data_IF_360321065547
#
_entry.id   IF_360321065547
#
_cell.length_a   1.000
_cell.length_b   1.000
_cell.length_c   1.000
_cell.angle_alpha   90.00
_cell.angle_beta   90.00
_cell.angle_gamma   90.00
#
_symmetry.space_group_name_H-M   'P 1'
#
loop_
_entity.id
_entity.type
_entity.pdbx_description
1 polymer ?
#
# COMPACT_ATOMS: atom_id res chain seq x y z
N UNK A 1 19.21 11.96 -2.54
CA UNK A 1 19.86 13.63 -2.01
C UNK A 1 20.50 13.98 -2.90
N UNK A 2 21.23 13.43 -3.61
CA UNK A 2 22.19 14.27 -4.68
C UNK A 2 21.78 14.19 -5.77
N UNK A 3 20.56 13.93 -6.32
CA UNK A 3 19.65 14.31 -7.40
C UNK A 3 18.70 15.28 -7.52
N UNK A 4 18.64 16.14 -5.85
CA UNK A 4 17.22 16.68 -5.58
C UNK A 4 17.96 17.78 -4.54
N UNK A 5 18.95 18.97 -5.11
CA UNK A 5 19.72 19.69 -3.96
C UNK A 5 18.66 20.51 -3.00
N UNK A 6 17.56 20.59 -3.27
CA UNK A 6 16.53 21.25 -2.11
C UNK A 6 15.74 19.77 -1.59
N UNK A 7 16.23 18.95 -1.49
CA UNK A 7 15.36 17.87 -0.39
C UNK A 7 16.96 17.39 0.52
N UNK A 8 18.16 17.45 -0.34
CA UNK A 8 18.72 16.90 0.30
C UNK A 8 18.98 18.11 1.33
N UNK A 9 19.17 19.46 1.45
CA UNK A 9 19.14 20.91 2.33
C UNK A 9 18.33 20.36 3.48
N UNK A 10 17.10 19.98 3.30
CA UNK A 10 15.99 20.05 4.15
C UNK A 10 16.45 18.69 5.23
N UNK A 11 16.48 17.42 4.07
CA UNK A 11 16.37 16.23 4.99
C UNK A 11 18.10 15.14 4.96
N UNK A 12 18.57 16.09 3.98
CA UNK A 12 20.14 15.65 4.76
C UNK A 12 20.23 14.68 4.19
N UNK A 13 21.56 13.82 4.52
CA UNK A 13 20.99 12.33 4.02
C UNK A 13 20.65 11.05 5.20
N UNK A 14 19.20 11.71 5.80
CA UNK A 14 18.59 10.61 6.69
C UNK A 14 17.55 9.94 5.53
N UNK A 15 17.81 8.73 5.09
CA UNK A 15 16.72 7.96 4.68
C UNK A 15 15.41 8.16 5.08
N UNK A 16 14.98 7.85 6.21
CA UNK A 16 13.38 7.98 6.66
C UNK A 16 12.90 9.73 6.76
N UNK A 17 13.83 10.64 6.74
CA UNK A 17 13.31 11.93 6.38
C UNK A 17 13.44 12.27 5.04
N UNK A 18 14.01 11.88 3.99
CA UNK A 18 14.17 11.17 2.61
C UNK A 18 12.83 10.38 2.04
N UNK A 19 12.65 9.59 2.68
CA UNK A 19 11.43 8.55 2.35
C UNK A 19 10.22 9.31 3.03
N UNK A 20 9.94 10.06 4.01
CA UNK A 20 9.32 10.91 4.63
C UNK A 20 8.49 12.26 3.12
N UNK A 21 9.51 12.79 3.00
CA UNK A 21 9.57 13.92 2.07
C UNK A 21 9.01 13.61 0.44
N UNK A 22 9.53 12.16 0.18
CA UNK A 22 9.00 11.43 -1.18
C UNK A 22 7.80 11.36 -1.18
N UNK A 23 6.65 10.53 0.01
CA UNK A 23 5.75 10.07 0.48
C UNK A 23 5.13 11.64 0.70
N UNK A 24 5.33 12.56 0.92
CA UNK A 24 4.33 13.57 1.24
C UNK A 24 4.57 14.45 0.18
N UNK A 25 5.20 14.67 -0.65
CA UNK A 25 5.48 15.78 -1.92
C UNK A 25 5.75 14.93 -2.88
N UNK A 26 7.18 14.11 -3.07
CA UNK A 26 7.72 13.81 -3.99
C UNK A 26 7.20 13.04 -5.00
N UNK A 27 6.61 12.18 -4.66
CA UNK A 27 5.37 11.49 -6.21
C UNK A 27 4.31 12.27 -7.23
N UNK A 28 3.99 13.56 -5.96
CA UNK A 28 3.19 14.56 -6.43
C UNK A 28 4.40 15.62 -7.33
N UNK A 29 5.42 15.80 -7.02
CA UNK A 29 6.16 16.53 -7.49
C UNK A 29 6.73 15.94 -8.93
N UNK A 30 6.56 14.70 -8.82
CA UNK A 30 6.85 13.71 -10.15
C UNK A 30 8.66 13.34 -9.80
N UNK A 31 9.04 13.47 -8.59
CA UNK A 31 10.21 13.01 -8.36
C UNK A 31 10.27 11.64 -7.94
N UNK A 32 11.96 11.30 -8.51
CA UNK A 32 11.89 9.72 -8.08
C UNK A 32 12.29 9.27 -6.72
N UNK A 33 11.96 8.22 -6.06
CA UNK A 33 12.06 7.88 -4.47
C UNK A 33 13.57 7.40 -4.43
N UNK A 34 14.31 7.22 -5.33
CA UNK A 34 16.18 6.81 -5.05
C UNK A 34 16.92 7.95 -6.51
N UNK A 35 17.65 7.75 -6.54
CA UNK A 35 18.91 8.16 -6.97
C UNK A 35 19.18 7.36 -8.54
N UNK A 36 19.29 6.50 -8.57
CA UNK A 36 19.33 5.97 -9.39
C UNK A 36 18.51 5.76 -10.26
N UNK A 37 17.43 6.28 -10.37
CA UNK A 37 16.63 6.09 -11.54
C UNK A 37 15.86 4.66 -11.78
N UNK A 38 15.72 4.13 -10.30
CA UNK A 38 14.88 3.09 -10.39
C UNK A 38 13.65 3.18 -10.87
N UNK A 39 12.52 4.65 -11.24
CA UNK A 39 11.56 4.63 -11.14
C UNK A 39 11.49 4.68 -12.63
N UNK A 40 10.81 3.66 -13.39
CA UNK A 40 10.26 3.41 -14.38
C UNK A 40 11.29 2.98 -15.84
N UNK A 41 12.68 2.61 -15.70
CA UNK A 41 13.06 1.48 -17.02
C UNK A 41 13.29 -0.03 -16.48
N UNK A 42 12.57 -0.39 -15.75
CA UNK A 42 12.37 -1.49 -15.23
C UNK A 42 11.14 -2.04 -15.59
N UNK A 43 10.35 -1.33 -16.14
CA UNK A 43 9.23 -1.79 -17.40
C UNK A 43 9.82 -2.55 -18.51
N UNK A 44 10.71 -3.74 -18.10
CA UNK A 44 10.69 -5.27 -18.93
C UNK A 44 9.88 -4.78 -19.87
N UNK A 45 10.16 -4.18 -21.80
CA UNK A 45 9.43 -3.92 -22.52
C UNK A 45 8.61 -5.37 -22.89
N UNK A 46 7.83 -5.70 -21.46
CA UNK A 46 7.29 -7.34 -21.81
C UNK A 46 5.79 -6.58 -22.27
N UNK A 47 5.46 -7.25 -23.88
CA UNK A 47 4.28 -7.96 -24.47
C UNK A 47 3.37 -8.02 -23.47
N UNK A 48 1.80 -7.93 -23.30
CA UNK A 48 1.03 -8.23 -22.21
C UNK A 48 0.87 -9.79 -22.20
N UNK A 49 1.45 -10.31 -23.48
CA UNK A 49 1.58 -11.73 -23.67
C UNK A 49 2.57 -12.14 -22.88
N UNK A 50 4.30 -12.02 -22.59
CA UNK A 50 4.92 -12.06 -22.27
C UNK A 50 4.65 -11.56 -20.22
N UNK A 51 4.25 -10.59 -20.25
CA UNK A 51 3.81 -10.26 -18.77
C UNK A 51 3.02 -11.25 -18.29
N UNK A 52 2.41 -11.66 -18.62
CA UNK A 52 1.07 -12.72 -18.22
C UNK A 52 2.11 -14.07 -18.25
N UNK A 53 3.44 -14.57 -18.87
CA UNK A 53 3.99 -15.46 -18.11
C UNK A 53 4.50 -15.64 -17.18
N UNK A 54 5.31 -14.33 -16.45
CA UNK A 54 6.21 -14.13 -15.73
C UNK A 54 4.67 -13.79 -14.64
N UNK A 55 4.21 -13.05 -14.37
CA UNK A 55 3.24 -12.57 -13.47
C UNK A 55 1.32 -12.99 -13.21
N UNK A 56 0.97 -13.75 -12.41
CA UNK A 56 -0.45 -13.62 -12.59
C UNK A 56 -1.28 -13.40 -11.25
N UNK A 57 -2.19 -12.45 -11.00
CA UNK A 57 -2.42 -11.97 -9.94
C UNK A 57 -3.40 -13.53 -9.15
N UNK A 58 -2.85 -13.93 -7.56
CA UNK A 58 -3.98 -14.35 -6.86
C UNK A 58 -5.06 -14.58 -7.12
N UNK A 59 -6.34 -15.37 -7.74
CA UNK A 59 -7.40 -15.38 -7.78
C UNK A 59 -8.26 -14.91 -6.66
N UNK A 60 -9.17 -14.02 -6.38
CA UNK A 60 -10.28 -13.26 -5.80
C UNK A 60 -10.65 -14.66 -4.87
N UNK A 61 -10.72 -15.45 -4.95
CA UNK A 61 -11.64 -16.91 -3.77
C UNK A 61 -10.16 -17.79 -3.48
N UNK A 62 -8.88 -17.36 -3.52
CA UNK A 62 -7.93 -17.82 -3.21
C UNK A 62 -6.64 -17.29 -2.37
N UNK A 63 -7.24 -15.75 -2.08
CA UNK A 63 -6.69 -14.95 -1.14
C UNK A 63 -6.34 -15.73 -0.35
N UNK A 64 -5.31 -15.42 0.61
CA UNK A 64 -4.76 -16.20 1.99
C UNK A 64 -5.45 -15.62 3.22
N UNK A 65 -5.98 -14.11 3.18
CA UNK A 65 -6.83 -13.65 4.23
C UNK A 65 -8.35 -13.39 3.70
N UNK A 66 -8.85 -14.19 2.84
CA UNK A 66 -10.07 -14.08 1.98
C UNK A 66 -11.46 -13.86 2.88
N UNK A 67 -11.61 -14.56 4.30
CA UNK A 67 -12.71 -14.44 5.30
C UNK A 67 -12.63 -13.08 5.38
N UNK A 68 -11.23 -12.47 6.26
CA UNK A 68 -11.23 -11.38 6.93
C UNK A 68 -11.11 -10.37 5.93
N UNK A 69 -11.01 -10.30 4.67
CA UNK A 69 -10.92 -9.28 3.56
C UNK A 69 -12.57 -9.12 3.32
N UNK A 70 -13.09 -10.24 2.80
CA UNK A 70 -14.39 -10.15 2.57
C UNK A 70 -15.10 -9.38 3.14
N UNK A 71 -15.54 -9.93 4.28
CA UNK A 71 -16.13 -9.53 5.40
C UNK A 71 -17.99 -9.57 5.13
N UNK A 72 -18.50 -8.51 5.36
CA UNK A 72 -19.85 -7.69 5.37
C UNK A 72 -20.49 -7.79 3.42
N UNK A 73 -19.07 -7.80 2.65
CA UNK A 73 -19.58 -7.25 1.74
C UNK A 73 -20.09 -8.09 0.28
N UNK A 74 -21.07 -8.32 -0.35
CA UNK A 74 -21.29 -8.98 -1.28
C UNK A 74 -20.19 -9.63 -2.16
N UNK A 75 -20.47 -10.83 -3.21
CA UNK A 75 -19.68 -11.05 -3.67
C UNK A 75 -19.47 -10.41 -5.16
N UNK A 76 -20.34 -9.55 -5.32
CA UNK A 76 -20.32 -8.29 -6.63
C UNK A 76 -19.26 -7.59 -5.86
N UNK A 77 -19.13 -6.47 -4.59
CA UNK A 77 -18.51 -5.87 -4.17
C UNK A 77 -17.71 -6.08 -3.87
N UNK A 78 -16.75 -7.18 -3.63
CA UNK A 78 -15.76 -7.66 -3.24
C UNK A 78 -14.94 -7.94 -4.73
N UNK A 79 -15.77 -8.15 -6.02
CA UNK A 79 -14.89 -7.89 -7.08
C UNK A 79 -14.58 -7.22 -7.52
N UNK A 80 -15.73 -5.98 -7.23
CA UNK A 80 -15.53 -4.24 -7.93
C UNK A 80 -14.02 -3.87 -7.01
N UNK A 81 -14.21 -4.55 -5.58
CA UNK A 81 -12.48 -4.07 -4.93
C UNK A 81 -11.48 -4.86 -5.42
N UNK A 82 -11.41 -5.57 -5.42
CA UNK A 82 -10.58 -6.80 -6.09
C UNK A 82 -9.91 -6.21 -7.58
N UNK A 83 -10.96 -5.78 -8.35
CA UNK A 83 -10.72 -5.06 -10.11
C UNK A 83 -10.14 -3.73 -9.47
N UNK A 84 -10.77 -2.85 -8.58
CA UNK A 84 -9.57 -1.60 -8.16
C UNK A 84 -8.26 -1.92 -7.66
N UNK A 85 -8.50 -2.90 -7.23
CA UNK A 85 -6.97 -2.88 -6.17
C UNK A 85 -6.31 -3.71 -7.20
N UNK A 86 -6.16 -4.67 -8.63
CA UNK A 86 -5.97 -4.82 -9.51
C UNK A 86 -5.03 -3.65 -10.46
N UNK A 87 -5.84 -2.47 -10.45
CA UNK A 87 -5.30 -1.42 -11.20
C UNK A 87 -4.05 -0.69 -10.36
N UNK A 88 -3.92 -1.30 -9.11
CA UNK A 88 -2.51 -0.63 -8.17
C UNK A 88 -1.68 -1.27 -8.30
N UNK A 89 -1.67 -2.86 -8.13
CA UNK A 89 -0.63 -3.70 -7.47
C UNK A 89 -0.23 -4.09 -9.27
N UNK A 90 -0.81 -3.94 -10.61
CA UNK A 90 -0.69 -4.73 -11.50
C UNK A 90 1.22 -4.07 -12.27
N UNK A 91 0.98 -2.90 -11.64
CA UNK A 91 2.51 -2.00 -12.18
C UNK A 91 3.61 -2.64 -11.06
N UNK A 92 3.06 -2.83 -9.89
CA UNK A 92 4.05 -3.34 -9.21
C UNK A 92 4.07 -4.63 -9.29
N UNK A 93 3.96 -5.34 -9.47
CA UNK A 93 4.00 -7.24 -10.17
C UNK A 93 5.72 -7.76 -9.71
N UNK A 94 6.23 -6.56 -10.97
CA UNK A 94 7.62 -7.23 -10.66
C UNK A 94 8.58 -6.49 -10.02
N UNK A 95 7.94 -5.70 -9.27
CA UNK A 95 9.31 -4.58 -9.02
C UNK A 95 9.72 -5.83 -7.20
N UNK A 96 10.80 -5.11 -6.98
CA UNK A 96 10.95 -5.70 -5.43
C UNK A 96 10.27 -5.88 -4.14
N UNK A 97 9.87 -6.53 -3.24
CA UNK A 97 9.33 -6.83 -2.28
C UNK A 97 8.95 -5.35 -1.72
N UNK A 98 9.87 -4.86 -1.51
CA UNK A 98 10.07 -3.17 -0.52
C UNK A 98 9.34 -2.12 -1.52
N UNK A 99 10.02 -2.10 -2.81
CA UNK A 99 8.96 -1.54 -3.91
C UNK A 99 7.63 -1.66 -3.64
N UNK A 100 6.98 -3.11 -3.97
CA UNK A 100 5.61 -3.50 -4.04
C UNK A 100 5.28 -2.48 -2.76
N UNK A 101 5.42 -2.79 -1.67
CA UNK A 101 5.00 -2.13 -0.60
C UNK A 101 4.63 -0.84 -0.43
N UNK A 102 6.28 -0.07 -0.78
CA UNK A 102 6.00 1.23 -1.26
C UNK A 102 5.13 2.14 -1.60
N UNK A 103 4.71 1.34 -2.71
CA UNK A 103 4.35 1.24 -4.20
C UNK A 103 2.49 1.21 -3.72
N UNK A 104 2.22 0.65 -2.91
CA UNK A 104 0.79 0.08 -2.00
C UNK A 104 0.52 1.16 -1.13
N UNK A 105 1.64 1.56 0.14
CA UNK A 105 1.29 2.83 0.42
C UNK A 105 0.67 3.95 0.01
N UNK A 106 1.73 4.36 -0.94
CA UNK A 106 1.72 5.82 -1.99
C UNK A 106 0.73 5.86 -2.67
N UNK A 107 0.35 4.72 -3.34
CA UNK A 107 -0.99 4.48 -4.17
C UNK A 107 -2.51 4.78 -3.38
N UNK A 108 -2.21 3.79 -2.02
CA UNK A 108 -3.07 4.40 -1.15
C UNK A 108 -3.20 5.90 -0.31
N UNK A 109 -2.39 5.75 0.43
CA UNK A 109 -1.78 7.54 0.82
C UNK A 109 -2.35 8.54 -0.39
N UNK A 110 -1.98 8.53 -1.31
CA UNK A 110 -2.42 9.59 -2.26
C UNK A 110 -3.92 10.00 -2.52
N UNK A 111 -4.61 8.73 -2.27
CA UNK A 111 -5.92 9.04 -2.23
C UNK A 111 -6.89 9.55 -1.29
N UNK A 112 -5.85 9.37 -0.06
CA UNK A 112 -6.56 10.46 1.23
C UNK A 112 -5.87 11.35 1.27
N UNK A 113 -4.65 12.14 0.89
CA UNK A 113 -3.76 13.23 0.87
C UNK A 113 -4.56 14.31 -0.53
N UNK A 114 -5.06 13.58 -1.57
CA UNK A 114 -5.85 13.92 -2.60
C UNK A 114 -7.43 14.39 -2.48
N UNK A 115 -7.72 14.07 -1.44
CA UNK A 115 -8.82 14.25 -0.78
C UNK A 115 -9.89 13.67 -1.50
N UNK A 116 -9.64 12.37 -2.36
CA UNK A 116 -10.23 11.50 -2.96
C UNK A 116 -11.36 10.43 -1.80
N UNK A 117 -10.12 10.06 -0.85
CA UNK A 117 -10.71 9.03 0.51
C UNK A 117 -11.11 10.24 1.34
N UNK A 118 -12.50 9.94 1.88
CA UNK A 118 -12.84 10.83 2.90
C UNK A 118 -12.94 10.07 4.56
N UNK A 119 -12.26 9.95 5.69
CA UNK A 119 -12.60 9.57 6.85
C UNK A 119 -13.94 9.23 7.46
N UNK A 120 -14.52 8.08 7.58
CA UNK A 120 -15.68 7.64 8.30
C UNK A 120 -15.75 6.61 8.88
N UNK A 121 -16.38 6.68 10.36
CA UNK A 121 -16.53 5.55 11.14
C UNK A 121 -18.27 4.73 11.43
N UNK A 122 -18.65 5.80 10.31
CA UNK A 122 -20.44 5.31 10.76
C UNK A 122 -21.26 4.96 9.11
N UNK A 123 -20.34 5.62 8.02
CA UNK A 123 -20.96 5.33 6.73
C UNK A 123 -20.79 3.59 6.43
N UNK A 124 -21.84 2.80 5.65
CA UNK A 124 -21.46 1.50 5.99
C UNK A 124 -20.52 1.45 4.23
N UNK A 125 -19.45 0.37 4.53
CA UNK A 125 -18.69 -0.31 3.90
C UNK A 125 -17.36 0.72 4.64
N UNK A 126 -17.30 1.53 5.76
CA UNK A 126 -16.01 2.80 6.51
C UNK A 126 -15.22 1.69 6.57
N UNK A 127 -14.93 -0.02 6.91
CA UNK A 127 -14.13 -0.74 7.16
C UNK A 127 -13.78 -1.78 6.47
N UNK A 128 -13.95 -1.70 4.96
CA UNK A 128 -13.70 -3.03 4.22
C UNK A 128 -12.68 -2.19 2.54
N UNK A 129 -12.72 -2.41 2.13
CA UNK A 129 -11.85 -2.40 0.31
C UNK A 129 -12.83 -1.83 -0.15
N UNK A 130 -13.68 -2.37 -0.21
CA UNK A 130 -15.10 -1.55 -1.21
C UNK A 130 -15.40 0.05 -0.72
N UNK A 131 -15.32 -0.03 0.34
CA UNK A 131 -16.07 1.33 1.09
C UNK A 131 -14.34 2.10 0.32
N UNK A 132 -13.42 2.07 0.56
CA UNK A 132 -11.93 2.52 0.46
C UNK A 132 -11.64 2.46 -1.15
N UNK A 133 -12.19 1.37 -1.92
CA UNK A 133 -11.70 1.78 -3.54
C UNK A 133 -12.66 2.40 -4.35
N UNK A 134 -13.92 2.11 -4.09
CA UNK A 134 -15.01 2.56 -4.74
C UNK A 134 -15.83 3.45 -4.63
N UNK A 135 -16.53 3.14 -2.56
CA UNK A 135 -17.23 4.64 -2.43
C UNK A 135 -16.66 5.35 -1.61
N UNK A 136 -15.27 5.46 -1.65
CA UNK A 136 -13.86 6.55 -1.52
C UNK A 136 -14.30 7.09 0.17
N UNK A 137 -14.61 6.11 1.15
CA UNK A 137 -14.95 6.10 2.53
C UNK A 137 -13.96 5.37 2.95
N UNK A 138 -13.01 5.68 4.41
CA UNK A 138 -13.29 4.87 4.95
C UNK A 138 -12.34 5.04 6.34
N UNK A 139 -12.02 3.94 6.97
CA UNK A 139 -11.23 4.00 8.41
C UNK A 139 -9.99 3.83 8.06
N UNK A 140 -9.49 4.10 9.39
CA UNK A 140 -7.71 3.13 9.37
C UNK A 140 -8.30 1.54 8.95
N UNK A 141 -9.14 1.00 9.49
CA UNK A 141 -9.71 -0.49 9.39
C UNK A 141 -10.02 -0.75 7.64
N UNK A 142 -9.87 0.02 7.06
CA UNK A 142 -10.61 0.30 5.65
C UNK A 142 -9.49 0.20 5.21
N UNK A 143 -9.04 1.09 4.89
CA UNK A 143 -7.50 1.46 4.52
C UNK A 143 -6.71 0.10 4.87
N UNK A 144 -6.32 -0.57 5.83
CA UNK A 144 -5.72 -1.65 5.84
C UNK A 144 -5.93 -3.06 5.47
N UNK A 145 -7.35 -3.03 5.19
CA UNK A 145 -8.31 -4.18 4.66
C UNK A 145 -7.59 -4.05 2.68
N UNK A 146 -7.78 -2.39 2.74
CA UNK A 146 -7.62 -2.13 1.50
C UNK A 146 -5.63 -2.64 0.97
N UNK A 147 -5.03 -2.21 1.87
CA UNK A 147 -3.61 -2.54 1.43
C UNK A 147 -3.34 -4.09 1.85
N UNK A 148 -4.10 -4.70 2.88
CA UNK A 148 -4.09 -6.24 2.02
C UNK A 148 -4.51 -6.91 1.25
N UNK A 149 -5.76 -6.31 1.04
CA UNK A 149 -5.94 -6.64 -0.25
C UNK A 149 -5.11 -6.72 -1.42
N UNK A 150 -4.56 -5.49 -1.78
CA UNK A 150 -3.68 -5.47 -2.80
C UNK A 150 -1.83 -6.71 -2.54
N UNK A 151 -1.48 -6.68 -0.95
CA UNK A 151 -0.57 -7.81 -0.54
C UNK A 151 -1.26 -9.23 -1.30
N UNK A 152 -2.17 -9.34 -0.72
CA UNK A 152 -2.68 -10.77 -1.14
C UNK A 152 -2.71 -11.33 -2.51
N UNK A 153 -3.09 -10.32 -3.49
CA UNK A 153 -3.49 -10.15 -5.02
C UNK A 153 -1.84 -10.31 -5.53
N UNK A 154 -0.85 -10.02 -5.22
CA UNK A 154 0.73 -9.92 -5.48
C UNK A 154 1.25 -11.19 -4.69
N UNK A 155 0.73 -12.08 -3.59
CA UNK A 155 0.92 -13.20 -2.97
C UNK A 155 1.54 -13.11 -1.54
N UNK A 156 1.63 -11.31 -1.23
CA UNK A 156 2.24 -11.34 -0.05
C UNK A 156 1.58 -11.52 0.93
N UNK A 157 1.71 -12.53 2.27
CA UNK A 157 1.06 -12.93 3.47
C UNK A 157 1.51 -11.76 4.23
N UNK A 158 0.31 -11.59 5.31
CA UNK A 158 0.36 -10.33 5.78
C UNK A 158 -0.65 -10.53 7.08
N UNK A 159 0.15 -9.99 8.36
CA UNK A 159 -0.98 -10.21 9.76
C UNK A 159 -1.69 -8.58 9.80
N UNK A 160 -2.67 -8.91 9.93
CA UNK A 160 -3.48 -7.58 10.39
C UNK A 160 -3.50 -7.49 11.77
N UNK A 161 -2.77 -6.15 11.89
CA UNK A 161 -2.47 -6.51 13.75
C UNK A 161 -3.68 -5.41 13.85
N UNK A 162 -3.92 -5.58 15.04
CA UNK A 162 -5.89 -4.81 15.65
C UNK A 162 -6.50 -5.16 15.33
N UNK A 163 -6.83 -5.83 14.04
CA UNK A 163 -7.95 -6.38 13.44
C UNK A 163 -8.82 -6.50 14.56
N UNK A 164 -10.64 -5.84 14.16
CA UNK A 164 -11.50 -5.85 14.73
C UNK A 164 -11.36 -5.09 16.54
N UNK A 165 -10.14 -4.67 16.75
CA UNK A 165 -10.21 -3.84 18.00
C UNK A 165 -10.04 -2.11 17.60
N UNK A 166 -10.52 -1.66 18.92
CA UNK A 166 -10.71 0.26 18.63
C UNK A 166 -9.39 0.60 18.49
N UNK A 167 -8.65 0.28 18.06
CA UNK A 167 -6.96 0.82 18.07
C UNK A 167 -6.45 1.29 16.80
N UNK A 168 -5.73 2.12 16.41
CA UNK A 168 -4.81 1.96 14.39
C UNK A 168 -4.40 0.22 14.20
N UNK A 169 -4.59 0.40 13.12
CA UNK A 169 -5.20 -0.82 12.23
C UNK A 169 -3.59 -0.78 11.35
N UNK A 170 -2.74 -1.89 11.15
CA UNK A 170 -2.22 -2.20 9.98
C UNK A 170 -1.46 -3.60 9.01
N UNK A 171 -1.26 -3.03 8.36
CA UNK A 171 -0.80 -4.94 7.73
C UNK A 171 0.77 -5.24 8.17
N UNK A 172 1.11 -6.13 8.72
CA UNK A 172 3.03 -6.37 9.13
C UNK A 172 2.42 -7.60 8.40
N UNK A 173 4.20 -7.57 7.96
CA UNK A 173 4.71 -8.53 6.45
C UNK A 173 5.88 -9.04 7.09
N UNK A 174 6.15 -10.16 7.51
CA UNK A 174 7.38 -11.02 6.83
C UNK A 174 8.40 -10.52 5.94
N UNK A 175 9.41 -10.31 5.83
CA UNK A 175 10.31 -9.92 4.61
C UNK A 175 11.05 -11.46 4.72
N UNK A 176 11.71 -11.59 3.38
CA UNK A 176 12.24 -12.80 3.21
C UNK A 176 13.98 -13.00 4.02
N UNK A 177 14.29 -11.85 5.00
CA UNK A 177 15.27 -11.89 5.64
C UNK A 177 14.90 -11.61 6.47
N UNK A 178 13.65 -12.12 6.89
CA UNK A 178 13.68 -12.85 8.50
C UNK A 178 12.60 -11.25 9.10
N UNK A 179 12.92 -10.16 8.60
CA UNK A 179 12.68 -8.73 9.53
C UNK A 179 11.38 -8.83 9.07
N UNK A 180 10.75 -8.16 10.30
CA UNK A 180 9.34 -7.50 10.06
C UNK A 180 9.07 -6.18 9.23
N UNK A 181 8.42 -6.07 8.74
CA UNK A 181 7.92 -4.38 8.07
C UNK A 181 6.50 -3.96 8.63
N UNK A 182 6.23 -3.35 8.63
CA UNK A 182 4.95 -2.28 8.21
C UNK A 182 4.96 -1.81 7.30
N UNK A 183 3.24 -1.64 6.63
CA UNK A 183 2.90 -1.28 5.56
C UNK A 183 1.29 -0.33 6.18
N UNK A 184 1.38 0.75 6.63
CA UNK A 184 0.31 1.28 7.19
C UNK A 184 0.52 2.92 6.08
N UNK A 185 -0.33 2.53 5.26
CA UNK A 185 -0.82 3.73 4.37
C UNK A 185 -1.63 4.70 5.13
N UNK A 186 -2.49 4.43 6.27
CA UNK A 186 -2.95 5.49 6.67
C UNK A 186 -2.18 6.50 7.46
N UNK A 187 -1.66 5.19 8.78
CA UNK A 187 -0.48 6.27 9.32
C UNK A 187 0.89 6.80 8.72
N UNK A 188 1.11 7.34 7.76
CA UNK A 188 2.28 6.93 7.12
C UNK A 188 3.41 6.61 7.36
N UNK A 189 3.52 5.24 7.64
CA UNK A 189 4.79 4.63 7.49
C UNK A 189 4.83 3.04 6.99
N UNK A 190 5.48 3.07 5.83
CA UNK A 190 6.46 1.96 5.21
C UNK A 190 7.59 1.66 5.62
N UNK A 191 7.79 0.21 6.29
CA UNK A 191 9.50 0.17 6.59
C UNK A 191 9.49 -0.59 7.98
N UNK A 192 10.72 -1.10 8.20
CA UNK A 192 11.21 -2.13 8.85
C UNK A 192 10.72 -1.71 10.46
N UNK A 193 10.40 -2.38 11.53
CA UNK A 193 9.77 -2.42 12.62
C UNK A 193 11.14 -2.18 13.48
N UNK A 194 10.59 -1.55 14.50
CA UNK A 194 10.22 -0.77 15.13
C UNK A 194 9.83 0.45 13.95
N UNK A 195 8.36 1.30 14.28
CA UNK A 195 8.18 2.49 13.59
C UNK A 195 8.93 2.93 14.07
N UNK A 196 9.86 4.24 13.67
CA UNK A 196 10.22 5.51 13.51
C UNK A 196 9.83 6.33 14.81
N UNK A 197 8.55 6.59 14.99
CA UNK A 197 7.78 7.27 15.84
C UNK A 197 6.60 6.51 17.03
N UNK A 198 6.55 7.34 17.62
CA UNK A 198 4.75 6.50 18.28
C UNK A 198 3.51 6.91 17.83
N UNK A 199 3.07 5.98 17.24
CA UNK A 199 1.57 6.46 16.83
C UNK A 199 0.84 6.73 17.91
N UNK A 200 -0.11 7.92 17.86
CA UNK A 200 -0.95 7.98 19.14
C UNK A 200 -2.03 7.03 19.44
N UNK A 201 -2.27 6.26 18.59
CA UNK A 201 -3.26 5.34 18.96
C UNK A 201 -2.91 3.60 19.15
N UNK A 202 -1.46 3.71 18.98
CA UNK A 202 -0.53 2.28 19.34
C UNK A 202 -0.64 2.29 21.13
#
# INVERSE_FOLDING_TARGET
AAQYPDIAAVCGNDESALLMHYIRNGAAEGRLPCADGIAGDTTLDLTDEQFAKVWSPVPLKQLANYKSLKRKMTDAEFEQAYQEALKIVTPLALMSREDQLYGIANALRSMVDDGTVVYSTDTPHYNDAYGYLVLHVASCAGCTRTTGLCLNILGIPYEHVNENQWAHQWCRILMDDGTYWICDAYGLYCGPEPAPYQHPYL
#
